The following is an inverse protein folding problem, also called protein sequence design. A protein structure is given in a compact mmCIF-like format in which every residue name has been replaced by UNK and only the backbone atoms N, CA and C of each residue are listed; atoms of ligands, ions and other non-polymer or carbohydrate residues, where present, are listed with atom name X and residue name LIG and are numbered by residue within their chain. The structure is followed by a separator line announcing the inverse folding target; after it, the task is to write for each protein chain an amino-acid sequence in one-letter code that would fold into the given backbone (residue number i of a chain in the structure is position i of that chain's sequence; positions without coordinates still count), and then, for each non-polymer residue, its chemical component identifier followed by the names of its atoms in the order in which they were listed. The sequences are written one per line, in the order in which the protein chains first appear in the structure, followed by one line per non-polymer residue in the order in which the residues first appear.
data_IF_367474007283
#
_entry.id   IF_367474007283
#
_cell.length_a   1.000
_cell.length_b   1.000
_cell.length_c   1.000
_cell.angle_alpha   90.00
_cell.angle_beta   90.00
_cell.angle_gamma   90.00
#
_symmetry.space_group_name_H-M   'P 1'
#
loop_
_entity.id
_entity.type
_entity.pdbx_description
1 polymer ?
#
# COMPACT_ATOMS: atom_id res chain seq x y z
N UNK A 1 20.06 14.19 5.37
CA UNK A 1 20.30 15.65 4.51
C UNK A 1 19.00 16.00 4.60
N UNK A 2 18.17 15.31 3.61
CA UNK A 2 16.63 15.22 2.84
C UNK A 2 15.95 15.87 4.47
N UNK A 3 15.64 15.31 5.16
CA UNK A 3 14.83 15.42 6.32
C UNK A 3 15.34 17.23 7.01
N UNK A 4 16.09 17.43 6.97
CA UNK A 4 16.90 19.05 6.85
C UNK A 4 16.05 20.21 5.96
N UNK A 5 16.15 19.38 4.18
CA UNK A 5 15.82 20.44 3.65
C UNK A 5 14.61 20.21 2.59
N UNK A 6 14.17 19.09 3.51
CA UNK A 6 12.73 18.96 2.81
C UNK A 6 11.55 19.95 3.08
N UNK A 7 11.31 21.16 4.04
CA UNK A 7 10.42 22.32 3.47
C UNK A 7 10.94 23.52 2.83
N UNK A 8 12.17 23.07 1.55
CA UNK A 8 12.71 23.30 0.84
C UNK A 8 12.27 23.01 -0.69
N UNK A 9 11.10 23.63 -1.66
CA UNK A 9 10.60 22.35 -2.67
C UNK A 9 11.75 22.18 -3.45
N UNK A 10 12.75 23.01 -4.11
CA UNK A 10 13.65 22.63 -4.72
C UNK A 10 14.71 21.29 -4.35
N UNK A 11 14.79 21.83 -3.43
CA UNK A 11 16.06 21.05 -2.72
C UNK A 11 15.57 19.52 -2.04
N UNK A 12 13.81 19.73 -1.81
CA UNK A 12 13.08 18.32 -1.20
C UNK A 12 13.49 17.73 -2.95
N UNK A 13 12.67 17.75 -3.80
CA UNK A 13 12.76 17.16 -4.81
C UNK A 13 14.19 16.76 -5.08
N UNK A 14 14.91 17.17 -4.96
CA UNK A 14 16.73 16.45 -5.87
C UNK A 14 17.09 15.53 -4.78
N UNK A 15 16.78 16.24 -3.47
CA UNK A 15 17.23 15.40 -2.31
C UNK A 15 16.43 13.59 -2.41
N UNK A 16 14.90 14.01 -2.62
CA UNK A 16 13.77 12.67 -2.70
C UNK A 16 14.74 11.97 -3.75
N UNK A 17 14.65 12.15 -4.93
CA UNK A 17 14.80 12.17 -6.08
C UNK A 17 16.43 10.94 -6.02
N UNK A 18 17.34 11.27 -5.15
CA UNK A 18 18.94 10.80 -5.01
C UNK A 18 17.95 9.88 -3.89
N UNK A 19 17.22 9.97 -2.89
CA UNK A 19 16.69 8.60 -1.95
C UNK A 19 16.43 7.52 -3.11
N UNK A 20 15.50 8.39 -4.01
CA UNK A 20 14.73 6.95 -4.98
C UNK A 20 15.03 6.46 -5.34
N UNK A 21 16.62 6.65 -6.40
CA UNK A 21 18.14 6.63 -6.31
C UNK A 21 18.55 5.19 -5.53
N UNK A 22 19.05 5.88 -4.37
CA UNK A 22 19.63 4.79 -3.50
C UNK A 22 18.77 3.85 -3.18
N UNK A 23 17.20 3.33 -3.24
CA UNK A 23 16.62 2.70 -2.84
C UNK A 23 16.77 1.33 -3.93
N UNK A 24 17.01 1.34 -4.84
CA UNK A 24 17.55 0.73 -5.98
C UNK A 24 18.85 0.81 -6.35
N UNK A 25 19.47 0.90 -5.65
CA UNK A 25 20.80 0.53 -5.10
C UNK A 25 21.34 -1.49 -5.54
N UNK A 26 22.11 -1.65 -6.61
CA UNK A 26 21.81 -3.26 -6.38
C UNK A 26 23.47 -3.39 -6.91
N UNK A 27 24.01 -4.75 -6.85
CA UNK A 27 25.42 -5.22 -7.67
C UNK A 27 26.85 -5.37 -6.70
N UNK A 28 27.77 -5.12 -7.64
CA UNK A 28 28.98 -5.57 -6.93
C UNK A 28 29.29 -4.32 -5.76
N UNK A 29 28.98 -3.66 -5.95
CA UNK A 29 28.64 -2.32 -4.79
C UNK A 29 28.51 -2.71 -3.81
N UNK A 30 27.62 -3.41 -3.29
CA UNK A 30 27.44 -4.19 -2.51
C UNK A 30 27.94 -5.48 -2.00
N UNK A 31 29.22 -5.79 -2.43
CA UNK A 31 29.52 -6.62 -2.01
C UNK A 31 30.72 -6.70 -0.90
N UNK A 32 30.61 -7.63 -0.40
CA UNK A 32 32.13 -7.35 0.57
C UNK A 32 33.41 -7.78 0.01
N UNK A 33 34.01 -6.73 0.15
CA UNK A 33 35.38 -6.44 -1.09
C UNK A 33 36.62 -7.46 0.05
N UNK A 34 36.28 -7.79 1.04
CA UNK A 34 37.53 -8.40 2.13
C UNK A 34 37.22 -9.90 1.75
N UNK A 35 38.51 -10.21 1.37
CA UNK A 35 39.34 -12.01 1.77
C UNK A 35 38.87 -12.02 3.40
N UNK A 36 38.60 -12.86 3.76
CA UNK A 36 38.47 -13.53 4.99
C UNK A 36 39.51 -13.78 6.06
N UNK A 37 40.39 -12.68 5.66
CA UNK A 37 42.29 -12.91 6.29
C UNK A 37 42.04 -12.03 7.39
N UNK A 38 41.46 -10.52 7.22
CA UNK A 38 42.12 -9.73 8.08
C UNK A 38 40.10 -9.41 9.00
N UNK A 39 39.52 -10.00 9.43
CA UNK A 39 38.36 -9.65 10.46
C UNK A 39 39.08 -10.15 11.82
N UNK A 40 39.95 -9.58 12.38
CA UNK A 40 40.47 -9.92 13.38
C UNK A 40 40.39 -7.95 14.37
N UNK A 41 39.69 -8.05 15.26
CA UNK A 41 39.08 -6.78 16.08
C UNK A 41 38.18 -6.31 15.58
N UNK A 42 37.24 -6.36 15.84
CA UNK A 42 35.97 -5.39 16.73
C UNK A 42 35.31 -6.23 17.26
N UNK A 43 35.71 -6.28 18.91
CA UNK A 43 35.19 -6.84 19.59
C UNK A 43 33.81 -5.56 20.23
N UNK A 44 32.68 -5.81 19.47
CA UNK A 44 32.07 -4.83 19.89
C UNK A 44 30.84 -6.05 19.62
N UNK A 45 29.87 -7.09 20.11
CA UNK A 45 29.16 -7.94 20.13
C UNK A 45 27.61 -7.27 19.88
N UNK A 46 27.10 -6.90 18.68
CA UNK A 46 25.76 -6.51 18.38
C UNK A 46 25.63 -6.56 17.04
N UNK A 47 26.41 -7.06 15.89
CA UNK A 47 26.07 -6.80 14.49
C UNK A 47 25.69 -8.23 14.11
N UNK A 48 24.20 -8.20 13.58
CA UNK A 48 23.46 -9.59 13.10
C UNK A 48 23.10 -9.42 11.72
N UNK A 49 24.46 -8.59 10.85
CA UNK A 49 24.33 -8.60 9.41
C UNK A 49 25.09 -9.57 8.81
N UNK A 50 24.64 -10.24 8.09
CA UNK A 50 25.48 -11.50 7.01
C UNK A 50 26.42 -11.07 6.07
N UNK A 51 26.38 -9.81 5.48
CA UNK A 51 26.70 -9.00 4.45
C UNK A 51 26.92 -7.21 4.56
N UNK A 52 27.56 -6.66 3.89
CA UNK A 52 27.24 -5.40 2.95
C UNK A 52 26.25 -5.30 2.60
N UNK A 53 25.14 -6.23 2.29
CA UNK A 53 23.77 -5.65 1.48
C UNK A 53 22.99 -5.64 2.73
N UNK A 54 23.07 -6.63 3.43
CA UNK A 54 21.91 -6.54 4.47
C UNK A 54 22.33 -5.17 5.37
N UNK A 55 23.72 -4.92 5.97
CA UNK A 55 23.69 -3.46 6.53
C UNK A 55 23.09 -2.47 6.07
N UNK A 56 23.52 -2.12 4.57
CA UNK A 56 22.85 -1.18 3.84
C UNK A 56 21.47 -1.36 3.71
N UNK A 57 20.64 -2.17 3.53
CA UNK A 57 19.20 -2.28 4.17
C UNK A 57 18.44 -2.21 4.98
N UNK A 58 19.13 -2.23 6.22
CA UNK A 58 18.70 -2.14 7.34
C UNK A 58 19.48 -0.42 7.81
N UNK A 59 20.52 -0.05 7.38
CA UNK A 59 20.55 1.77 7.52
C UNK A 59 19.54 2.59 6.87
N UNK A 60 18.94 1.86 5.77
CA UNK A 60 18.00 2.45 4.90
C UNK A 60 17.06 2.57 5.35
N UNK A 61 16.51 1.53 6.48
CA UNK A 61 15.30 1.45 6.68
C UNK A 61 15.37 2.30 8.36
N UNK A 62 16.42 1.90 8.83
CA UNK A 62 16.12 3.40 9.93
C UNK A 62 16.63 4.81 9.69
N UNK A 63 17.22 5.26 8.27
CA UNK A 63 17.08 6.39 7.73
C UNK A 63 15.76 6.93 7.21
N UNK A 64 14.87 6.05 6.49
CA UNK A 64 13.44 6.03 6.34
C UNK A 64 12.76 5.78 7.53
N UNK A 65 13.01 5.60 8.23
CA UNK A 65 11.83 5.79 9.75
C UNK A 65 12.61 7.24 9.89
N UNK A 66 13.63 7.32 10.02
CA UNK A 66 14.07 8.96 10.65
C UNK A 66 13.54 10.30 9.85
N UNK A 67 12.86 9.95 8.80
CA UNK A 67 12.73 10.84 7.83
C UNK A 67 11.17 10.63 7.94
N UNK A 68 10.25 9.55 7.57
CA UNK A 68 8.95 9.49 7.80
C UNK A 68 8.36 8.86 8.74
N UNK A 69 9.00 8.65 9.37
CA UNK A 69 8.31 8.01 10.93
C UNK A 69 6.84 9.07 11.19
N UNK A 70 6.81 10.45 10.91
CA UNK A 70 5.76 11.26 11.89
C UNK A 70 4.93 11.96 10.57
N UNK A 71 5.01 10.66 8.80
CA UNK A 71 4.02 10.74 7.89
C UNK A 71 4.89 11.95 6.78
N UNK A 72 5.02 11.31 5.55
CA UNK A 72 5.37 12.54 4.71
C UNK A 72 4.48 13.93 4.54
N UNK A 73 5.28 15.01 3.49
CA UNK A 73 4.78 15.99 3.45
C UNK A 73 4.00 15.34 1.76
N UNK A 74 3.14 16.25 1.80
CA UNK A 74 2.39 16.11 0.49
C UNK A 74 3.41 16.14 -1.16
N UNK A 75 4.12 16.96 -1.31
CA UNK A 75 5.58 17.06 -2.07
C UNK A 75 6.49 15.43 -2.03
N UNK A 76 6.13 14.89 -1.16
CA UNK A 76 7.27 14.10 -0.42
C UNK A 76 6.29 12.36 -0.79
N UNK A 77 5.04 12.04 -0.85
CA UNK A 77 4.22 11.23 -1.41
C UNK A 77 4.22 10.24 -2.21
N UNK A 78 4.58 10.98 -3.52
CA UNK A 78 5.12 9.75 -4.83
C UNK A 78 6.00 9.06 -4.59
N UNK A 79 7.46 10.42 -3.77
CA UNK A 79 9.07 9.50 -3.85
C UNK A 79 8.74 8.54 -2.72
N UNK A 80 8.18 8.56 -1.61
CA UNK A 80 8.24 7.67 -0.44
C UNK A 80 7.63 6.27 -1.05
N UNK A 81 6.42 6.84 -1.48
CA UNK A 81 5.88 5.36 -2.33
C UNK A 81 7.11 4.12 -3.60
N UNK A 82 7.98 5.37 -4.16
CA UNK A 82 8.93 4.99 -5.03
C UNK A 82 9.84 4.62 -4.28
N UNK A 83 10.51 5.10 -3.02
CA UNK A 83 11.86 4.10 -2.51
C UNK A 83 10.84 3.21 -1.38
N UNK A 84 9.32 3.06 -1.53
CA UNK A 84 8.63 1.80 -0.82
C UNK A 84 9.20 0.54 -1.84
N UNK A 85 8.32 1.22 -2.88
CA UNK A 85 8.45 0.14 -3.80
C UNK A 85 9.84 -0.69 -4.73
N UNK A 86 10.72 0.47 -4.43
CA UNK A 86 11.98 0.11 -5.50
C UNK A 86 12.92 -0.79 -3.94
N UNK A 87 12.97 -0.26 -2.75
CA UNK A 87 13.16 -1.35 -1.34
C UNK A 87 12.91 -2.44 -1.98
N UNK A 88 11.63 -2.82 -1.87
CA UNK A 88 11.01 -4.33 -1.46
C UNK A 88 10.82 -5.04 -3.16
N UNK A 89 10.81 -4.37 -4.32
CA UNK A 89 11.57 -5.51 -5.57
C UNK A 89 12.59 -5.50 -5.63
N UNK A 90 12.96 -4.50 -5.74
CA UNK A 90 15.20 -4.81 -5.69
C UNK A 90 15.68 -5.61 -4.79
N UNK A 91 15.75 -5.20 -3.85
CA UNK A 91 16.53 -6.44 -2.58
C UNK A 91 16.33 -7.05 -2.40
N UNK A 92 16.81 -8.53 -1.65
CA UNK A 92 16.59 -9.47 -1.21
C UNK A 92 16.08 -9.66 0.11
N UNK A 93 14.97 -10.31 -0.14
CA UNK A 93 13.98 -10.19 0.67
C UNK A 93 13.98 -10.41 2.51
N UNK A 94 14.94 -11.51 2.47
CA UNK A 94 15.86 -11.81 3.56
C UNK A 94 16.55 -11.03 4.11
N UNK A 95 16.98 -9.70 3.46
CA UNK A 95 17.63 -8.70 4.38
C UNK A 95 16.88 -7.55 5.18
N UNK A 96 15.83 -7.60 5.13
CA UNK A 96 14.35 -6.72 5.76
C UNK A 96 14.08 -7.59 7.39
N UNK A 97 14.56 -8.65 7.51
CA UNK A 97 14.30 -8.96 8.95
C UNK A 97 15.56 -8.59 9.88
N UNK A 98 16.65 -8.48 8.98
CA UNK A 98 17.69 -8.06 9.86
C UNK A 98 17.73 -6.52 10.29
N UNK A 99 16.53 -5.66 9.99
CA UNK A 99 16.77 -4.53 10.26
C UNK A 99 16.02 -4.85 11.69
N UNK A 100 15.43 -5.49 12.08
CA UNK A 100 15.21 -6.00 13.75
C UNK A 100 13.49 -5.39 13.74
N UNK A 101 13.87 -4.26 14.68
CA UNK A 101 12.40 -3.88 14.85
C UNK A 101 12.35 -2.56 14.25
N UNK A 102 13.01 -2.01 13.83
CA UNK A 102 13.06 -0.88 12.30
C UNK A 102 12.13 -1.83 10.97
N UNK A 103 12.35 -2.94 10.96
CA UNK A 103 11.70 -3.59 10.19
C UNK A 103 10.09 -3.57 10.25
N UNK A 104 9.61 -4.09 11.27
CA UNK A 104 8.32 -3.84 11.67
C UNK A 104 7.52 -2.41 11.56
N UNK A 105 8.69 -1.30 12.61
CA UNK A 105 8.34 0.35 12.05
C UNK A 105 7.97 0.32 10.79
N UNK A 106 9.04 0.13 9.95
CA UNK A 106 8.60 0.29 8.61
C UNK A 106 7.68 -0.41 7.82
N UNK A 107 7.01 -1.49 7.94
CA UNK A 107 5.82 -2.05 7.57
C UNK A 107 4.69 -1.10 7.99
N UNK A 108 4.77 -0.69 9.83
CA UNK A 108 3.85 -0.37 10.24
C UNK A 108 3.57 1.19 9.69
N UNK A 109 4.79 1.65 9.07
CA UNK A 109 4.36 2.84 8.16
C UNK A 109 3.87 2.74 6.72
N UNK A 110 4.54 1.91 5.90
CA UNK A 110 3.64 1.13 4.99
C UNK A 110 2.08 1.31 4.92
N UNK A 111 1.39 0.46 6.07
CA UNK A 111 0.23 0.06 6.11
C UNK A 111 -0.62 1.56 6.48
N UNK A 112 0.22 2.39 7.01
CA UNK A 112 -0.36 3.30 7.31
C UNK A 112 -0.57 4.44 6.27
N UNK A 113 0.40 4.28 5.32
CA UNK A 113 0.36 5.40 4.35
C UNK A 113 -0.74 4.99 3.57
N UNK A 114 -0.68 3.73 2.97
CA UNK A 114 -1.28 3.05 2.12
C UNK A 114 -3.02 3.59 2.83
N UNK A 115 -3.22 3.19 4.23
CA UNK A 115 -4.50 3.46 4.38
C UNK A 115 -4.95 5.03 4.21
N UNK A 116 -3.89 5.54 4.29
CA UNK A 116 -4.16 7.21 4.48
C UNK A 116 -4.56 7.62 2.73
N UNK A 117 -3.27 7.19 2.37
CA UNK A 117 -3.24 7.36 0.30
C UNK A 117 -4.82 6.84 -0.36
N UNK A 118 -4.90 5.68 -0.07
CA UNK A 118 -6.33 5.09 -0.55
C UNK A 118 -7.40 6.06 -0.28
N UNK A 119 -7.55 6.81 0.54
CA UNK A 119 -8.78 7.85 0.46
C UNK A 119 -8.25 9.09 -0.49
N UNK A 120 -7.02 9.33 -0.56
CA UNK A 120 -6.96 10.74 -1.45
C UNK A 120 -7.05 10.23 -2.80
N UNK A 121 -6.04 9.19 -2.95
CA UNK A 121 -6.42 8.72 -4.19
C UNK A 121 -7.96 8.73 -5.07
N UNK A 122 -8.51 7.65 -4.36
CA UNK A 122 -9.84 7.35 -4.61
C UNK A 122 -10.57 8.71 -4.89
N UNK A 123 -10.20 10.01 -3.48
CA UNK A 123 -11.00 11.07 -4.02
C UNK A 123 -10.99 11.65 -5.23
N UNK A 124 -9.31 12.03 -5.55
CA UNK A 124 -8.30 12.87 -6.73
C UNK A 124 -8.99 12.41 -7.83
N UNK A 125 -9.22 11.06 -8.00
CA UNK A 125 -9.42 10.28 -9.32
C UNK A 125 -10.66 10.52 -9.80
N UNK A 126 -11.58 10.54 -8.71
CA UNK A 126 -13.59 9.95 -8.91
C UNK A 126 -13.84 11.93 -8.67
N UNK A 127 -13.39 12.59 -7.97
CA UNK A 127 -13.71 14.12 -8.30
C UNK A 127 -13.37 15.25 -9.02
N UNK A 128 -11.66 14.72 -8.98
CA UNK A 128 -10.95 15.77 -9.90
C UNK A 128 -10.08 15.33 -11.32
N UNK A 129 -10.32 13.88 -11.59
CA UNK A 129 -10.24 13.41 -12.30
C UNK A 129 -8.02 13.48 -12.46
N UNK A 130 -7.69 13.25 -11.26
CA UNK A 130 -6.17 13.59 -11.04
C UNK A 130 -5.68 11.99 -10.58
N UNK A 131 -4.82 11.17 -11.60
CA UNK A 131 -4.58 10.17 -11.51
C UNK A 131 -3.05 9.64 -10.70
N UNK A 132 -2.18 10.95 -10.66
CA UNK A 132 -0.82 11.02 -9.81
C UNK A 132 -1.14 10.28 -8.89
N UNK A 133 -2.13 9.94 -7.68
CA UNK A 133 -1.83 10.03 -6.76
C UNK A 133 -2.52 8.21 -6.75
N UNK A 134 -3.19 7.06 -7.81
CA UNK A 134 -3.24 6.28 -8.13
C UNK A 134 -2.00 5.43 -8.65
N UNK A 135 -0.99 5.72 -9.32
CA UNK A 135 0.36 5.24 -9.61
C UNK A 135 0.98 5.45 -7.98
N UNK A 136 0.95 6.23 -7.38
CA UNK A 136 2.13 6.52 -6.09
C UNK A 136 1.04 5.22 -4.82
N UNK A 137 -0.26 5.04 -5.30
CA UNK A 137 -1.20 3.95 -4.49
C UNK A 137 -0.01 2.86 -4.76
N UNK A 138 -0.72 2.49 -6.42
CA UNK A 138 0.11 0.99 -6.80
C UNK A 138 1.64 0.60 -6.89
N UNK A 139 2.07 1.67 -6.33
CA UNK A 139 3.42 1.47 -6.16
C UNK A 139 3.63 0.71 -4.88
N UNK A 140 2.79 1.50 -3.71
CA UNK A 140 2.25 0.63 -2.60
C UNK A 140 2.22 -0.75 -2.34
N UNK A 141 0.68 -0.98 -3.35
CA UNK A 141 0.52 -2.24 -3.76
C UNK A 141 1.45 -3.22 -4.14
N UNK A 142 2.35 -2.44 -5.19
CA UNK A 142 3.37 -3.72 -5.81
C UNK A 142 4.06 -4.40 -4.90
N UNK A 143 4.82 -3.38 -4.32
CA UNK A 143 5.68 -3.48 -3.30
C UNK A 143 4.93 -4.16 -1.73
N UNK A 144 3.62 -3.98 -1.61
CA UNK A 144 3.60 -4.94 -0.43
C UNK A 144 2.53 -6.39 -1.06
N UNK A 145 2.67 -6.41 -2.36
CA UNK A 145 2.48 -7.86 -3.10
C UNK A 145 3.98 -8.90 -3.22
N UNK A 146 4.88 -8.33 -3.17
CA UNK A 146 6.39 -8.98 -2.93
C UNK A 146 6.43 -9.40 -1.41
N UNK A 147 6.29 -8.52 -0.45
CA UNK A 147 5.93 -8.89 0.74
C UNK A 147 5.14 -9.93 1.16
N UNK A 148 4.05 -10.27 0.72
CA UNK A 148 2.90 -10.86 0.67
C UNK A 148 3.06 -12.14 0.59
N UNK A 149 4.04 -12.35 -1.01
CA UNK A 149 4.06 -13.59 -1.50
C UNK A 149 5.13 -14.35 -0.61
N UNK A 150 6.02 -13.55 0.21
CA UNK A 150 6.96 -14.09 1.04
C UNK A 150 7.28 -13.72 2.59
N UNK A 151 6.24 -13.68 2.90
CA UNK A 151 5.39 -13.86 4.16
C UNK A 151 5.68 -14.79 4.94
N UNK A 152 6.01 -15.75 4.83
CA UNK A 152 6.23 -17.25 5.61
C UNK A 152 7.46 -17.07 6.01
N UNK A 153 8.18 -16.80 4.35
CA UNK A 153 9.87 -16.69 4.51
C UNK A 153 10.26 -15.49 5.74
N UNK A 154 9.89 -14.97 5.27
CA UNK A 154 10.27 -13.65 6.36
C UNK A 154 9.55 -13.36 8.06
N UNK A 155 8.40 -14.62 8.41
CA UNK A 155 7.78 -14.80 9.38
C UNK A 155 8.91 -15.62 10.15
N UNK A 156 9.46 -16.54 9.33
CA UNK A 156 11.11 -17.37 10.15
C UNK A 156 11.85 -17.03 10.28
N UNK A 157 11.89 -15.87 9.33
CA UNK A 157 13.70 -15.23 9.09
C UNK A 157 13.65 -14.24 10.51
N UNK A 158 12.40 -13.64 10.90
CA UNK A 158 12.02 -12.25 11.82
C UNK A 158 11.97 -12.53 13.52
N UNK A 159 12.94 -11.82 14.19
CA UNK A 159 13.56 -12.00 15.48
C UNK A 159 11.76 -10.98 16.12
N UNK A 160 10.98 -10.64 15.56
CA UNK A 160 9.74 -9.83 15.66
C UNK A 160 9.10 -10.16 15.21
N UNK A 161 7.66 -10.53 15.43
CA UNK A 161 6.47 -10.62 14.82
C UNK A 161 6.28 -9.85 13.85
N UNK A 162 5.71 -9.93 12.71
CA UNK A 162 4.85 -9.16 11.64
C UNK A 162 3.86 -9.79 11.50
N UNK A 163 2.41 -8.69 11.64
CA UNK A 163 0.72 -9.38 11.56
C UNK A 163 0.70 -9.10 10.13
N UNK A 164 1.20 -9.47 9.25
CA UNK A 164 0.81 -9.54 8.25
C UNK A 164 -0.54 -9.91 7.73
N UNK A 165 -1.34 -10.34 8.59
CA UNK A 165 -3.09 -10.98 8.14
C UNK A 165 -3.55 -9.81 8.55
N UNK A 166 -3.46 -8.66 9.69
CA UNK A 166 -3.72 -7.57 10.16
C UNK A 166 -3.53 -6.47 8.97
N UNK A 167 -2.36 -6.19 8.79
CA UNK A 167 -1.86 -5.76 7.90
C UNK A 167 -2.27 -5.28 6.43
N UNK A 168 -2.75 -6.89 6.12
CA UNK A 168 -3.76 -6.77 4.80
C UNK A 168 -4.84 -6.75 4.63
N UNK A 169 -5.30 -7.10 5.67
CA UNK A 169 -7.16 -6.77 5.64
C UNK A 169 -7.17 -5.23 6.07
N UNK A 170 -6.29 -5.03 6.67
CA UNK A 170 -6.33 -3.33 6.62
C UNK A 170 -6.09 -2.10 5.44
N UNK A 171 -5.48 -2.81 4.98
CA UNK A 171 -4.67 -2.74 3.66
C UNK A 171 -6.03 -2.46 2.40
N UNK A 172 -7.09 -4.02 2.19
CA UNK A 172 -7.89 -4.24 1.69
C UNK A 172 -9.37 -3.23 2.24
N UNK A 173 -9.35 -3.34 3.18
CA UNK A 173 -10.41 -2.18 4.26
C UNK A 173 -10.77 -1.16 4.34
N UNK A 174 -8.98 -0.48 3.73
CA UNK A 174 -9.09 0.87 3.84
C UNK A 174 -9.86 1.12 2.18
N UNK A 175 -9.34 0.50 1.05
CA UNK A 175 -9.84 0.40 -0.05
C UNK A 175 -11.73 0.13 -0.20
N UNK A 176 -11.96 -0.94 0.54
CA UNK A 176 -13.36 -0.97 1.05
C UNK A 176 -14.13 0.26 1.24
N UNK A 177 -13.44 0.65 2.20
CA UNK A 177 -14.36 1.68 3.36
C UNK A 177 -14.39 3.15 2.55
N UNK A 178 -13.07 3.51 1.44
CA UNK A 178 -13.49 4.71 0.12
C UNK A 178 -14.72 4.43 -0.77
N UNK A 179 -14.99 3.10 -0.99
CA UNK A 179 -15.86 2.98 -2.47
C UNK A 179 -16.83 2.49 -1.73
N UNK A 180 -17.36 2.70 -0.57
CA UNK A 180 -18.89 1.85 -0.21
C UNK A 180 -19.37 2.86 0.74
N UNK A 181 -20.57 3.33 0.56
CA UNK A 181 -21.52 4.20 2.08
C UNK A 181 -21.45 3.91 3.35
N UNK A 182 -21.85 4.39 3.65
CA UNK A 182 -22.41 4.00 5.18
C UNK A 182 -23.22 2.44 5.25
N UNK A 183 -23.39 1.63 5.68
CA UNK A 183 -22.78 1.80 7.14
C UNK A 183 -21.19 1.05 6.95
N UNK A 184 -21.03 0.39 6.00
CA UNK A 184 -20.09 0.17 5.83
C UNK A 184 -18.52 0.45 4.91
N UNK A 185 -18.50 2.07 5.15
CA UNK A 185 -17.55 2.60 4.33
C UNK A 185 -17.83 4.03 4.21
N UNK A 186 -17.09 4.84 4.15
CA UNK A 186 -17.56 6.47 4.05
C UNK A 186 -17.41 7.27 2.56
N UNK A 187 -18.02 6.01 1.55
CA UNK A 187 -17.83 7.06 0.46
C UNK A 187 -18.06 8.53 0.40
N UNK A 188 -17.21 9.45 -0.25
CA UNK A 188 -17.80 10.51 -0.28
C UNK A 188 -18.27 11.04 -1.70
N UNK A 189 -19.62 11.74 -1.74
CA UNK A 189 -20.75 11.95 -2.25
C UNK A 189 -20.40 12.60 -3.45
N UNK A 190 -19.89 11.96 -4.67
CA UNK A 190 -19.15 12.66 -5.72
C UNK A 190 -20.83 12.84 -6.40
N UNK A 191 -20.58 14.75 -6.88
CA UNK A 191 -21.76 15.50 -8.15
C UNK A 191 -21.80 14.35 -9.38
N UNK A 192 -23.34 13.91 -9.35
CA UNK A 192 -23.41 12.98 -10.47
C UNK A 192 -23.10 13.74 -11.69
N UNK A 193 -22.18 13.49 -12.19
CA UNK A 193 -21.38 14.05 -13.55
C UNK A 193 -22.53 13.01 -14.62
N UNK A 194 -22.89 14.17 -15.90
CA UNK A 194 -23.57 13.39 -16.94
C UNK A 194 -22.68 12.43 -17.24
N UNK A 195 -23.23 11.32 -17.48
CA UNK A 195 -22.54 10.41 -18.04
C UNK A 195 -22.04 10.71 -19.94
N UNK A 196 -20.92 11.61 -19.82
CA UNK A 196 -20.47 11.48 -21.54
C UNK A 196 -19.76 10.02 -21.47
N UNK A 197 -19.58 9.28 -23.11
CA UNK A 197 -19.61 8.38 -23.51
C UNK A 197 -18.36 8.20 -23.64
N UNK A 198 -17.59 9.25 -23.23
CA UNK A 198 -15.67 9.14 -23.47
C UNK A 198 -15.15 9.33 -21.57
N UNK A 199 -16.06 8.86 -20.99
CA UNK A 199 -15.51 8.58 -19.78
C UNK A 199 -15.05 7.52 -19.47
N UNK A 200 -13.63 6.64 -19.15
CA UNK A 200 -13.56 5.63 -18.68
C UNK A 200 -14.25 4.99 -17.90
N UNK A 201 -14.69 3.67 -18.02
CA UNK A 201 -15.42 2.86 -16.85
C UNK A 201 -14.22 3.11 -15.93
N UNK A 202 -15.24 2.83 -14.70
CA UNK A 202 -14.32 2.68 -13.36
C UNK A 202 -13.72 1.67 -13.29
N UNK A 203 -14.53 0.33 -13.80
CA UNK A 203 -13.10 -0.96 -13.96
C UNK A 203 -11.99 -0.81 -14.94
N UNK A 204 -11.59 0.13 -15.58
CA UNK A 204 -10.51 0.36 -16.53
C UNK A 204 -9.59 1.24 -15.68
N UNK A 205 -10.39 2.12 -15.17
CA UNK A 205 -9.72 3.48 -14.76
C UNK A 205 -8.53 2.84 -13.11
N UNK A 206 -9.64 2.17 -12.45
CA UNK A 206 -9.18 1.51 -11.30
C UNK A 206 -8.58 0.14 -11.30
N UNK A 207 -8.34 -0.42 -12.47
CA UNK A 207 -7.94 -2.05 -12.80
C UNK A 207 -6.90 -2.10 -12.02
N UNK A 208 -5.68 -1.73 -11.94
CA UNK A 208 -4.84 -2.33 -11.56
C UNK A 208 -4.69 -2.49 -9.98
N UNK A 209 -5.74 -0.95 -9.56
CA UNK A 209 -5.16 -1.45 -7.40
C UNK A 209 -6.65 -2.58 -7.60
N UNK A 210 -7.78 -3.11 -8.89
CA UNK A 210 -8.63 -4.36 -8.13
C UNK A 210 -8.05 -5.35 -8.62
N UNK A 211 -7.00 -5.47 -9.24
CA UNK A 211 -6.46 -6.65 -9.65
C UNK A 211 -5.07 -6.65 -8.30
N UNK A 212 -4.65 -5.96 -7.67
CA UNK A 212 -4.13 -5.75 -6.58
C UNK A 212 -4.99 -6.42 -4.93
N UNK A 213 -5.99 -5.57 -4.91
CA UNK A 213 -6.90 -5.94 -4.48
C UNK A 213 -7.01 -7.50 -4.15
N UNK A 214 -7.75 -8.26 -5.07
CA UNK A 214 -7.93 -9.64 -5.61
C UNK A 214 -6.66 -10.42 -5.43
N UNK A 215 -5.40 -10.23 -5.74
CA UNK A 215 -4.19 -11.07 -4.86
C UNK A 215 -4.40 -10.67 -3.41
N UNK A 216 -4.33 -9.96 -3.04
CA UNK A 216 -4.03 -9.48 -1.41
C UNK A 216 -5.48 -10.71 -0.95
N UNK A 217 -6.32 -10.68 -1.68
CA UNK A 217 -7.53 -11.46 -0.96
C UNK A 217 -7.44 -13.08 -0.90
N UNK A 218 -6.85 -13.03 -2.19
CA UNK A 218 -6.80 -14.47 -2.66
C UNK A 218 -6.18 -15.47 -1.14
N UNK A 219 -5.21 -14.65 -0.51
CA UNK A 219 -4.69 -15.46 0.94
C UNK A 219 -5.30 -15.19 1.93
N UNK A 220 -6.75 -14.28 2.15
CA UNK A 220 -7.70 -14.50 3.08
C UNK A 220 -8.94 -14.38 2.61
N UNK A 221 -9.60 -15.26 1.71
CA UNK A 221 -10.36 -15.78 0.75
C UNK A 221 -11.39 -16.27 2.02
N UNK A 222 -11.15 -17.17 2.81
CA UNK A 222 -11.84 -17.22 3.69
C UNK A 222 -12.42 -16.12 5.22
N UNK A 223 -11.83 -16.12 4.99
CA UNK A 223 -12.07 -14.27 5.91
C UNK A 223 -12.78 -12.81 5.26
N UNK A 224 -12.73 -12.85 4.09
CA UNK A 224 -13.26 -11.91 3.07
C UNK A 224 -14.46 -12.15 2.36
N UNK A 225 -14.77 -13.91 1.57
CA UNK A 225 -15.95 -14.31 0.84
C UNK A 225 -17.25 -13.78 1.75
N UNK A 226 -16.92 -14.37 2.86
CA UNK A 226 -18.28 -14.17 3.91
C UNK A 226 -18.73 -12.84 4.04
N UNK A 227 -17.95 -11.46 4.26
CA UNK A 227 -17.92 -10.63 4.32
C UNK A 227 -18.86 -9.78 3.41
N UNK A 228 -18.09 -10.28 1.71
CA UNK A 228 -18.59 -9.63 0.62
C UNK A 228 -20.04 -10.36 0.39
N UNK A 229 -20.52 -11.73 0.84
CA UNK A 229 -21.56 -12.34 0.74
C UNK A 229 -22.87 -11.25 1.75
N UNK A 230 -22.43 -11.29 3.38
CA UNK A 230 -23.24 -10.30 3.94
C UNK A 230 -23.72 -8.92 3.07
N UNK A 231 -23.01 -7.97 2.80
CA UNK A 231 -22.92 -7.21 2.05
C UNK A 231 -23.58 -7.25 0.79
N UNK A 232 -23.46 -8.39 0.00
CA UNK A 232 -24.44 -8.18 -1.33
C UNK A 232 -25.75 -8.47 -0.57
N UNK A 233 -25.73 -9.50 0.17
CA UNK A 233 -27.21 -10.43 0.33
C UNK A 233 -27.81 -8.89 1.45
N UNK A 234 -27.16 -8.12 2.41
CA UNK A 234 -28.28 -6.90 2.82
C UNK A 234 -28.33 -5.47 1.65
N UNK A 235 -27.75 -5.83 0.48
CA UNK A 235 -28.16 -4.66 -0.70
C UNK A 235 -29.16 -5.24 -1.47
N UNK A 236 -29.00 -6.41 -1.21
CA UNK A 236 -30.66 -6.97 -2.32
C UNK A 236 -31.71 -6.84 -1.57
N UNK A 237 -31.80 -7.48 0.10
CA UNK A 237 -32.94 -6.92 0.95
C UNK A 237 -33.23 -5.45 0.64
N UNK A 238 -32.19 -4.40 0.89
CA UNK A 238 -32.05 -2.84 0.66
C UNK A 238 -33.15 -2.94 -0.61
N UNK A 239 -32.99 -3.71 -2.02
CA UNK A 239 -33.39 -3.06 -3.22
C UNK A 239 -34.76 -3.87 -3.09
N UNK A 240 -34.96 -5.07 -2.35
CA UNK A 240 -36.27 -5.35 -1.95
C UNK A 240 -37.46 -4.05 -1.46
N UNK A 241 -36.57 -3.97 -0.36
CA UNK A 241 -37.70 -2.80 0.21
C UNK A 241 -37.85 -1.35 -0.74
N UNK A 242 -36.50 -1.10 -1.18
CA UNK A 242 -37.54 0.13 -2.43
C UNK A 242 -37.92 -0.34 -3.36
N UNK A 243 -38.17 -1.47 -4.25
CA UNK A 243 -39.85 -1.89 -4.60
C UNK A 243 -40.88 -2.00 -3.89
N UNK A 244 -40.80 -1.97 -2.78
CA UNK A 244 -41.97 -1.76 -1.89
C UNK A 244 -42.45 -0.92 -1.41
N UNK A 245 -42.04 -0.19 -1.22
CA UNK A 245 -42.19 1.33 -0.04
C UNK A 245 -41.89 2.34 -1.71
N UNK A 246 -40.97 2.19 -2.41
CA UNK A 246 -40.38 3.33 -3.26
C UNK A 246 -39.12 4.12 -2.51
N UNK A 247 -38.64 4.76 -3.78
CA UNK A 247 -37.25 5.16 -2.82
C UNK A 247 -36.80 6.45 -3.73
N UNK A 248 -36.12 7.46 -2.86
CA UNK A 248 -35.65 9.00 -3.84
C UNK A 248 -34.49 8.65 -4.81
N UNK A 249 -34.47 9.18 -5.43
CA UNK A 249 -33.65 8.97 -6.71
C UNK A 249 -31.92 8.83 -6.06
N UNK A 250 -31.65 10.02 -5.33
CA UNK A 250 -30.25 10.07 -4.22
C UNK A 250 -29.76 8.87 -3.80
N UNK A 251 -31.03 8.56 -2.54
CA UNK A 251 -30.38 7.10 -2.23
C UNK A 251 -30.58 5.65 -3.33
N UNK A 252 -31.38 5.47 -4.13
CA UNK A 252 -31.52 5.05 -5.10
C UNK A 252 -29.58 4.72 -5.54
N UNK A 253 -29.15 6.14 -6.07
CA UNK A 253 -28.17 6.16 -6.57
C UNK A 253 -26.70 5.71 -5.46
N UNK A 254 -27.17 6.19 -4.62
CA UNK A 254 -26.23 6.00 -3.55
C UNK A 254 -25.97 4.31 -3.44
N UNK A 255 -27.26 3.68 -3.42
CA UNK A 255 -27.34 2.14 -3.59
C UNK A 255 -26.47 1.58 -4.87
N UNK A 256 -27.10 2.20 -6.13
CA UNK A 256 -26.50 1.73 -7.55
C UNK A 256 -24.83 1.60 -7.41
N UNK A 257 -24.20 2.83 -6.99
CA UNK A 257 -22.85 2.71 -6.80
C UNK A 257 -22.33 1.63 -5.67
N UNK A 258 -23.06 1.48 -4.30
CA UNK A 258 -22.08 0.84 -3.98
C UNK A 258 -22.27 -1.04 -4.02
N UNK A 259 -23.31 -1.18 -5.40
CA UNK A 259 -23.78 -2.55 -5.59
C UNK A 259 -22.71 -2.43 -7.25
N UNK A 260 -22.11 -1.72 -7.75
CA UNK A 260 -21.39 -1.70 -9.23
C UNK A 260 -19.56 -1.67 -8.08
N UNK A 261 -19.22 -1.12 -6.94
CA UNK A 261 -18.01 -1.16 -6.47
C UNK A 261 -18.11 -3.12 -5.55
N UNK A 262 -19.28 -2.98 -4.76
CA UNK A 262 -19.26 -4.25 -4.47
C UNK A 262 -18.93 -5.69 -5.48
N UNK A 263 -20.02 -5.67 -6.52
CA UNK A 263 -19.81 -6.51 -7.52
C UNK A 263 -18.30 -6.66 -8.43
N UNK A 264 -17.94 -5.19 -8.69
CA UNK A 264 -16.18 -4.95 -8.99
C UNK A 264 -15.40 -5.68 -7.96
N UNK A 265 -15.32 -5.38 -6.47
CA UNK A 265 -14.65 -6.46 -5.74
C UNK A 265 -14.75 -7.54 -5.44
N UNK A 266 -16.43 -8.23 -6.01
CA UNK A 266 -16.31 -9.87 -5.33
C UNK A 266 -15.86 -10.63 -7.06
N UNK A 267 -16.07 -9.84 -8.27
CA UNK A 267 -15.17 -10.19 -9.17
C UNK A 267 -13.95 -10.32 -9.25
N UNK A 268 -12.89 -9.62 -8.66
CA UNK A 268 -11.67 -9.74 -8.22
C UNK A 268 -11.24 -10.46 -7.25
N UNK A 269 -12.17 -10.87 -6.26
CA UNK A 269 -12.20 -11.97 -4.85
C UNK A 269 -11.92 -13.24 -5.65
N UNK A 270 -13.24 -13.60 -6.04
CA UNK A 270 -13.21 -14.41 -6.83
C UNK A 270 -12.25 -15.23 -7.99
N UNK A 271 -11.63 -14.46 -8.60
CA UNK A 271 -10.77 -14.42 -9.90
C UNK A 271 -9.17 -15.46 -9.32
#
# INVERSE_FOLDING_TARGET
LHKRVRHNEILCIHSLNCLIQLSSLIGPVLTDSESVVSQKLSTSSTSNFINAHDRFVSNFIAGFIDIFGSGPLEGEILGLCLIVYKLLTYHRILSFPRAEMSFVTFVNIIVQCTEHLTTIAMRKALEEDDHLYLESLQSLYDGWWVMLRNSDIIRNASRYPVNFDESTLTIISAFMRTVLSEPYGCRVKVPIQECDDEVDDDREIFKELLVSIGRFSAFYSPQLLPRMFTLLLDKLKQFLSFIEIGVNDETLNTWRDDMHWSLLLTGEIML
#
